data_IF_299569858994
#
_entry.id   IF_299569858994
#
_cell.length_a   1.000
_cell.length_b   1.000
_cell.length_c   1.000
_cell.angle_alpha   90.00
_cell.angle_beta   90.00
_cell.angle_gamma   90.00
#
_symmetry.space_group_name_H-M   'P 1'
#
loop_
_entity.id
_entity.type
_entity.pdbx_description
1 polymer ?
#
# COMPACT_ATOMS: atom_id res chain seq x y z
N UNK A 1 22.71 -10.56 -10.51
CA UNK A 1 22.65 -8.90 -10.01
C UNK A 1 21.54 -8.22 -10.81
N UNK A 2 21.21 -8.67 -11.32
CA UNK A 2 19.40 -7.51 -11.86
C UNK A 2 18.47 -8.28 -10.86
N UNK A 3 18.20 -9.26 -10.34
CA UNK A 3 17.27 -9.66 -9.52
C UNK A 3 17.49 -9.61 -7.99
N UNK A 4 18.64 -8.87 -7.54
CA UNK A 4 18.76 -8.22 -6.34
C UNK A 4 18.71 -6.81 -6.64
N UNK A 5 18.67 -6.13 -7.66
CA UNK A 5 18.37 -5.00 -8.21
C UNK A 5 17.03 -4.52 -8.02
N UNK A 6 16.71 -5.80 -8.70
CA UNK A 6 14.79 -5.48 -8.45
C UNK A 6 14.64 -5.43 -7.33
N UNK A 7 15.05 -6.31 -6.75
CA UNK A 7 14.19 -6.40 -5.28
C UNK A 7 14.91 -5.21 -4.12
N UNK A 8 15.97 -4.35 -4.09
CA UNK A 8 16.35 -3.31 -3.76
C UNK A 8 15.79 -2.30 -3.91
N UNK A 9 14.73 -2.04 -5.60
CA UNK A 9 13.87 -1.21 -5.49
C UNK A 9 13.00 -1.20 -5.20
N UNK A 10 12.52 -2.37 -5.41
CA UNK A 10 10.69 -2.60 -4.69
C UNK A 10 10.92 -2.39 -3.38
N UNK A 11 11.89 -2.66 -2.30
CA UNK A 11 11.89 -2.70 -1.24
C UNK A 11 11.69 -1.15 -0.75
N UNK A 12 12.77 -0.27 -1.52
CA UNK A 12 13.08 1.17 -1.82
C UNK A 12 11.85 2.00 -2.34
N UNK A 13 10.73 1.75 -2.97
CA UNK A 13 9.44 2.15 -3.34
C UNK A 13 8.48 1.53 -2.41
N UNK A 14 8.38 0.21 -1.92
CA UNK A 14 7.29 0.01 -0.32
C UNK A 14 7.78 1.22 0.65
N UNK A 15 9.17 1.11 0.80
CA UNK A 15 9.71 2.56 1.90
C UNK A 15 9.12 3.84 1.66
N UNK A 16 9.12 4.24 0.35
CA UNK A 16 8.10 5.63 -0.11
C UNK A 16 7.07 5.50 -0.09
N UNK A 17 6.19 4.19 -0.12
CA UNK A 17 4.52 3.88 0.53
C UNK A 17 4.56 4.89 1.69
N UNK A 18 5.65 4.89 2.75
CA UNK A 18 4.86 5.12 3.94
C UNK A 18 4.76 6.72 4.42
N UNK A 19 5.46 7.40 3.55
CA UNK A 19 5.58 9.17 3.67
C UNK A 19 4.73 9.65 2.69
N UNK A 20 4.34 8.90 1.56
CA UNK A 20 3.79 9.03 0.34
C UNK A 20 2.04 8.80 1.13
N UNK A 21 1.67 7.43 1.71
CA UNK A 21 0.44 7.66 2.55
C UNK A 21 0.03 8.30 3.29
N UNK A 22 1.13 8.61 3.99
CA UNK A 22 0.80 9.88 5.35
C UNK A 22 0.69 10.95 4.56
N UNK A 23 1.10 11.73 3.99
CA UNK A 23 0.62 12.99 2.81
C UNK A 23 -0.61 12.87 2.43
N UNK A 24 -1.09 11.64 1.44
CA UNK A 24 -2.57 11.29 1.08
C UNK A 24 -3.51 11.77 2.17
N UNK A 25 -3.55 10.86 3.65
CA UNK A 25 -4.10 11.00 4.85
C UNK A 25 -4.10 12.55 5.30
N UNK A 26 -3.42 13.11 4.98
CA UNK A 26 -3.26 14.99 5.51
C UNK A 26 -4.07 15.73 4.17
N UNK A 27 -4.10 15.31 3.19
CA UNK A 27 -4.50 16.17 2.05
C UNK A 27 -6.08 15.61 1.53
N UNK A 28 -6.66 14.40 2.05
CA UNK A 28 -7.70 13.78 1.52
C UNK A 28 -8.45 13.38 3.14
N UNK A 29 -8.52 14.21 3.93
CA UNK A 29 -9.29 13.85 5.11
C UNK A 29 -10.58 13.69 5.25
N UNK A 30 -11.57 14.65 4.61
CA UNK A 30 -12.43 14.56 4.15
C UNK A 30 -13.06 13.41 3.64
N UNK A 31 -12.59 13.11 2.20
CA UNK A 31 -12.87 12.05 1.29
C UNK A 31 -12.69 10.48 2.66
N UNK A 32 -11.21 10.56 2.27
CA UNK A 32 -11.56 9.04 3.59
C UNK A 32 -12.39 9.04 4.51
N UNK A 33 -12.83 10.50 5.40
CA UNK A 33 -13.93 10.16 6.31
C UNK A 33 -15.26 9.42 5.95
N UNK A 34 -15.44 10.13 4.64
CA UNK A 34 -17.12 9.62 4.27
C UNK A 34 -16.43 7.98 3.29
N UNK A 35 -15.33 7.76 2.63
CA UNK A 35 -14.55 6.51 2.29
C UNK A 35 -13.86 5.53 3.36
N UNK A 36 -14.00 5.21 4.00
CA UNK A 36 -13.14 4.31 5.05
C UNK A 36 -13.21 3.17 4.51
N UNK A 37 -14.70 3.06 4.64
CA UNK A 37 -15.31 1.48 4.25
C UNK A 37 -14.79 0.90 2.93
N UNK A 38 -14.93 1.79 1.76
CA UNK A 38 -13.97 1.31 0.69
C UNK A 38 -12.63 1.46 0.67
N UNK A 39 -11.75 2.27 1.36
CA UNK A 39 -10.20 2.34 2.13
C UNK A 39 -9.79 0.94 2.05
N UNK A 40 -10.66 0.60 3.43
CA UNK A 40 -10.41 -1.00 4.04
C UNK A 40 -10.72 -1.73 2.86
N UNK A 41 -11.98 -1.89 2.35
CA UNK A 41 -12.11 -3.11 0.95
C UNK A 41 -10.59 -2.91 0.08
N UNK A 42 -10.70 -1.69 -0.42
CA UNK A 42 -9.25 -1.86 -0.91
C UNK A 42 -7.61 -2.48 -0.32
N UNK A 43 -7.79 -2.28 0.67
CA UNK A 43 -6.33 -2.71 1.97
C UNK A 43 -6.80 -4.27 1.75
N UNK A 44 -7.83 -4.58 1.75
CA UNK A 44 -8.49 -6.27 1.96
C UNK A 44 -8.50 -6.90 0.72
N UNK A 45 -8.67 -6.22 -0.67
CA UNK A 45 -8.61 -6.81 -2.01
C UNK A 45 -6.93 -6.84 -2.34
N UNK A 46 -6.34 -5.72 -2.01
CA UNK A 46 -5.39 -5.63 -2.07
C UNK A 46 -4.10 -6.71 -1.39
N UNK A 47 -4.49 -7.12 -0.30
CA UNK A 47 -3.86 -8.04 0.93
C UNK A 47 -3.64 -9.25 0.25
N UNK A 48 -5.27 -9.77 -0.20
CA UNK A 48 -5.80 -10.76 -0.54
C UNK A 48 -4.85 -11.16 -2.02
N UNK A 49 -4.74 -9.78 -2.45
CA UNK A 49 -4.11 -9.96 -4.41
C UNK A 49 -2.18 -10.45 -3.83
N UNK A 50 -1.67 -9.98 -2.87
CA UNK A 50 -0.70 -9.73 -2.32
C UNK A 50 -0.34 -11.39 -2.28
N UNK A 51 -1.24 -12.11 -1.94
CA UNK A 51 -1.03 -13.70 -1.06
C UNK A 51 -1.04 -14.17 -2.53
N UNK A 52 -2.04 -13.85 -3.68
CA UNK A 52 -2.35 -14.64 -5.00
C UNK A 52 -1.12 -14.76 -5.66
N UNK A 53 -0.38 -13.15 -5.47
CA UNK A 53 0.93 -12.75 -6.35
C UNK A 53 2.05 -13.54 -5.74
N UNK A 54 1.95 -14.05 -4.51
CA UNK A 54 3.06 -14.74 -4.52
C UNK A 54 2.84 -16.10 -4.11
N UNK A 55 1.83 -16.61 -4.57
CA UNK A 55 1.83 -17.99 -4.82
C UNK A 55 2.15 -18.23 -6.46
N UNK A 56 1.48 -17.40 -6.95
CA UNK A 56 1.81 -17.24 -8.75
C UNK A 56 3.74 -17.10 -8.90
N UNK A 57 4.19 -16.31 -8.04
CA UNK A 57 6.00 -16.31 -8.18
C UNK A 57 5.54 -14.72 -9.20
N UNK A 58 4.66 -13.84 -9.56
CA UNK A 58 4.79 -12.74 -9.46
C UNK A 58 5.17 -11.44 -8.81
N UNK A 59 6.58 -11.40 -8.94
CA UNK A 59 7.12 -10.04 -7.93
C UNK A 59 6.27 -8.85 -8.30
N UNK A 60 6.06 -8.56 -9.34
CA UNK A 60 5.43 -6.95 -9.76
C UNK A 60 4.14 -6.97 -9.57
N UNK A 61 2.99 -7.90 -9.52
CA UNK A 61 2.25 -7.24 -8.96
C UNK A 61 2.10 -7.62 -7.10
N UNK A 62 3.14 -8.69 -6.74
CA UNK A 62 3.30 -8.86 -5.34
C UNK A 62 3.40 -7.23 -4.88
N UNK A 63 4.69 -6.74 -5.32
CA UNK A 63 5.22 -5.46 -4.98
C UNK A 63 3.93 -4.33 -5.15
N UNK A 64 3.40 -4.22 -6.16
CA UNK A 64 2.15 -2.85 -6.50
C UNK A 64 1.33 -3.43 -5.20
N UNK A 65 0.53 -4.27 -5.25
CA UNK A 65 -0.20 -4.95 -4.11
C UNK A 65 -0.11 -4.66 -2.54
N UNK A 66 1.43 -4.51 -2.63
CA UNK A 66 1.67 -4.44 -1.00
C UNK A 66 1.76 -3.17 -0.75
N UNK A 67 2.70 -2.29 -2.12
CA UNK A 67 2.70 -0.59 -2.29
C UNK A 67 1.40 -0.17 -2.07
N UNK A 68 0.47 -0.33 -2.47
CA UNK A 68 -1.23 0.13 -2.18
C UNK A 68 -1.38 0.04 -1.06
N UNK A 69 -1.50 -1.21 -0.69
CA UNK A 69 -1.63 -1.97 1.10
C UNK A 69 -0.87 -0.98 1.98
N UNK A 70 0.49 -0.40 1.99
CA UNK A 70 1.12 0.25 2.76
C UNK A 70 0.31 1.37 2.72
N UNK A 71 0.31 2.01 1.24
CA UNK A 71 -0.29 3.63 1.30
C UNK A 71 -1.40 3.99 1.89
N UNK A 72 -2.81 2.81 1.37
CA UNK A 72 -3.88 3.04 1.67
C UNK A 72 -4.01 3.17 3.39
N UNK A 73 -3.40 2.14 3.95
CA UNK A 73 -3.21 1.60 5.08
C UNK A 73 -3.18 3.23 6.10
N UNK A 74 -1.41 3.29 5.61
CA UNK A 74 -0.58 4.17 6.29
C UNK A 74 -1.96 5.41 5.98
N UNK A 75 -2.64 5.73 5.18
CA UNK A 75 -3.57 6.83 4.75
C UNK A 75 -4.69 7.33 6.15
N UNK A 76 -5.33 5.39 6.49
CA UNK A 76 -5.96 5.21 6.98
C UNK A 76 -5.73 5.90 8.17
N UNK A 77 -4.59 5.39 8.91
CA UNK A 77 -3.98 5.50 10.28
C UNK A 77 -3.85 6.41 10.88
N UNK A 78 -3.95 7.02 9.48
CA UNK A 78 -3.62 9.11 11.18
C UNK A 78 -5.16 9.49 10.93
N UNK A 79 -6.16 9.15 10.93
CA UNK A 79 -7.12 9.47 11.79
C UNK A 79 -7.53 8.73 13.40
N UNK A 80 -6.92 7.59 13.64
CA UNK A 80 -6.61 7.12 15.05
C UNK A 80 -5.67 7.57 15.74
N UNK A 81 -4.65 8.61 15.62
CA UNK A 81 -3.98 9.49 16.18
C UNK A 81 -4.11 11.11 16.61
N UNK A 82 -5.11 11.63 15.84
CA UNK A 82 -5.85 12.65 16.02
C UNK A 82 -7.19 12.82 16.80
#
# INVERSE_FOLDING_TARGET
MEEMVKLYIGIFILILGIPIGNFLGKFTKEELKNGQIWFKIIILVCMIGSIISLILWNDYLLFTFLFITIVASRSLRRKIKR
#
